data_IF_412025605349
#
_entry.id   IF_412025605349
#
_cell.length_a   1.000
_cell.length_b   1.000
_cell.length_c   1.000
_cell.angle_alpha   90.00
_cell.angle_beta   90.00
_cell.angle_gamma   90.00
#
_symmetry.space_group_name_H-M   'P 1'
#
loop_
_entity.id
_entity.type
_entity.pdbx_description
1 polymer ?
#
# COMPACT_ATOMS: atom_id res chain seq x y z
N UNK A 1 0.23 -14.44 -3.39
CA UNK A 1 0.72 -12.54 -4.14
C UNK A 1 2.46 -13.58 -3.92
N UNK A 2 3.32 -13.79 -5.01
CA UNK A 2 4.46 -14.05 -4.96
C UNK A 2 5.00 -13.11 -4.24
N UNK A 3 5.97 -13.43 -3.59
CA UNK A 3 6.97 -12.57 -2.24
C UNK A 3 8.17 -11.85 -3.34
N UNK A 4 7.83 -10.62 -3.46
CA UNK A 4 9.08 -9.14 -3.96
C UNK A 4 10.22 -9.77 -2.82
N UNK A 5 11.46 -10.19 -3.45
CA UNK A 5 13.03 -10.67 -2.72
C UNK A 5 13.38 -9.24 -3.22
N UNK A 6 13.97 -8.38 -2.33
CA UNK A 6 14.46 -7.01 -2.49
C UNK A 6 16.31 -7.93 -1.87
N UNK A 7 17.53 -7.50 -2.97
CA UNK A 7 18.40 -7.91 -2.46
C UNK A 7 19.24 -6.80 -2.55
N UNK A 8 19.68 -6.11 -1.28
CA UNK A 8 20.88 -4.87 -1.45
C UNK A 8 22.15 -5.14 -1.38
N UNK A 9 22.63 -6.59 -2.00
CA UNK A 9 24.02 -6.63 -1.52
C UNK A 9 24.44 -6.80 -3.31
N UNK A 10 23.47 -6.74 -3.98
CA UNK A 10 24.00 -6.84 -5.37
C UNK A 10 24.55 -5.63 -6.11
N UNK A 11 25.69 -5.86 -6.12
CA UNK A 11 26.23 -4.56 -7.04
C UNK A 11 26.11 -4.25 -8.23
N UNK A 12 25.15 -3.59 -8.32
CA UNK A 12 24.63 -3.75 -9.92
C UNK A 12 25.09 -2.51 -10.42
N UNK A 13 25.25 -2.59 -12.00
CA UNK A 13 25.78 -1.31 -12.39
C UNK A 13 24.73 -0.33 -12.72
N UNK A 14 25.03 0.63 -13.10
CA UNK A 14 24.28 1.77 -13.18
C UNK A 14 22.98 1.65 -13.94
N UNK A 15 22.95 0.20 -15.12
CA UNK A 15 22.23 0.20 -15.62
C UNK A 15 21.29 -1.22 -15.51
N UNK A 16 21.89 -1.64 -14.71
CA UNK A 16 21.21 -2.68 -13.74
C UNK A 16 20.28 -2.24 -12.75
N UNK A 17 20.75 -0.97 -12.18
CA UNK A 17 19.56 0.02 -11.29
C UNK A 17 18.40 0.23 -12.02
N UNK A 18 18.57 1.01 -13.08
CA UNK A 18 18.12 1.28 -14.29
C UNK A 18 16.53 0.31 -14.37
N UNK A 19 17.35 -1.00 -14.52
CA UNK A 19 16.30 -1.73 -15.31
C UNK A 19 15.34 -2.41 -14.13
N UNK A 20 15.71 -2.55 -12.49
CA UNK A 20 15.23 -2.54 -11.40
C UNK A 20 14.21 -1.91 -11.01
N UNK A 21 14.76 -0.46 -11.51
CA UNK A 21 13.50 0.65 -11.24
C UNK A 21 12.41 0.47 -12.25
N UNK A 22 12.93 0.45 -13.64
CA UNK A 22 11.76 -0.01 -14.54
C UNK A 22 10.90 -1.54 -13.93
N UNK A 23 11.44 -2.44 -13.85
CA UNK A 23 11.16 -3.39 -13.25
C UNK A 23 9.66 -3.66 -12.40
N UNK A 24 10.03 -2.14 -11.22
CA UNK A 24 9.79 -2.04 -10.16
C UNK A 24 8.32 -1.27 -10.76
N UNK A 25 8.44 -0.52 -11.46
CA UNK A 25 7.30 0.85 -11.58
C UNK A 25 6.21 0.20 -12.38
N UNK A 26 7.22 -0.83 -13.55
CA UNK A 26 6.02 -1.80 -14.05
C UNK A 26 5.23 -2.68 -13.60
N UNK A 27 5.59 -2.99 -12.29
CA UNK A 27 4.92 -3.59 -11.46
C UNK A 27 3.79 -3.22 -10.40
N UNK A 28 4.64 -1.77 -10.30
CA UNK A 28 3.78 -0.95 -8.89
C UNK A 28 2.71 -0.33 -9.62
N UNK A 29 2.98 0.39 -10.85
CA UNK A 29 2.34 1.64 -11.38
C UNK A 29 0.49 0.56 -11.58
N UNK A 30 0.62 -0.33 -12.16
CA UNK A 30 -0.87 -0.70 -12.72
C UNK A 30 -1.59 -1.34 -10.60
N UNK A 31 -0.66 -1.25 -10.12
CA UNK A 31 -1.30 -2.11 -8.45
C UNK A 31 -1.75 -0.45 -8.16
N UNK A 32 -1.28 0.39 -8.00
CA UNK A 32 -1.85 2.01 -7.86
C UNK A 32 -2.66 2.75 -8.64
N UNK A 33 -2.64 2.70 -9.91
CA UNK A 33 -4.01 3.03 -10.39
C UNK A 33 -5.42 2.45 -9.72
N UNK A 34 -5.13 0.87 -9.48
CA UNK A 34 -5.89 -0.20 -9.16
C UNK A 34 -6.50 0.75 -7.23
N UNK A 35 -5.45 0.65 -6.46
CA UNK A 35 -5.88 1.52 -5.23
C UNK A 35 -6.37 2.41 -5.49
N UNK A 36 -6.29 3.45 -6.18
CA UNK A 36 -6.83 5.04 -6.86
C UNK A 36 -8.11 4.18 -7.24
N UNK A 37 -9.16 3.62 -8.04
CA UNK A 37 -9.78 3.55 -8.49
C UNK A 37 -10.36 2.55 -7.03
N UNK A 38 -9.68 1.99 -6.33
CA UNK A 38 -11.08 1.80 -5.04
C UNK A 38 -11.17 3.12 -3.80
N UNK A 39 -9.92 4.24 -3.75
CA UNK A 39 -10.74 4.93 -3.50
C UNK A 39 -12.02 5.99 -4.09
N UNK A 40 -11.76 6.31 -5.08
CA UNK A 40 -12.72 6.91 -5.85
C UNK A 40 -13.93 6.29 -5.32
N UNK A 41 -14.00 4.99 -5.68
CA UNK A 41 -15.31 4.05 -5.11
C UNK A 41 -16.23 4.12 -3.57
N UNK A 42 -14.78 4.70 -2.49
CA UNK A 42 -14.79 4.58 -1.44
C UNK A 42 -15.68 6.07 -1.46
N UNK A 43 -15.18 6.85 -2.30
CA UNK A 43 -15.30 8.36 -1.84
C UNK A 43 -16.91 8.56 -2.87
N UNK A 44 -17.46 7.71 -3.63
CA UNK A 44 -18.72 7.50 -4.27
C UNK A 44 -19.27 7.19 -3.23
N UNK A 45 -19.51 6.31 -2.53
CA UNK A 45 -19.89 5.66 -1.27
C UNK A 45 -19.98 6.65 0.18
N UNK A 46 -18.81 7.43 0.17
CA UNK A 46 -19.25 8.12 1.25
C UNK A 46 -19.83 9.25 0.87
N UNK A 47 -19.90 10.07 -0.06
CA UNK A 47 -21.02 11.15 -0.50
C UNK A 47 -22.04 10.40 -0.71
N UNK A 48 -22.56 9.56 -1.17
CA UNK A 48 -23.49 8.85 -1.02
C UNK A 48 -24.53 8.86 0.03
N UNK A 49 -23.20 8.35 1.43
CA UNK A 49 -23.75 7.77 2.77
C UNK A 49 -24.29 9.48 3.19
N UNK A 50 -23.54 10.54 3.58
CA UNK A 50 -23.47 11.47 3.50
C UNK A 50 -24.74 12.49 3.27
N UNK A 51 -25.07 12.65 1.76
CA UNK A 51 -26.23 13.30 1.32
C UNK A 51 -27.17 12.70 1.55
N UNK A 52 -26.94 11.12 1.59
CA UNK A 52 -28.66 10.73 1.16
C UNK A 52 -29.38 10.39 2.91
N UNK A 53 -28.41 10.29 4.18
CA UNK A 53 -28.34 9.70 5.44
C UNK A 53 -28.37 8.23 5.26
N UNK A 54 -27.96 7.41 4.27
CA UNK A 54 -28.79 6.09 4.32
C UNK A 54 -27.62 5.36 4.73
N UNK A 55 -27.76 4.71 5.56
CA UNK A 55 -27.17 4.00 6.21
C UNK A 55 -26.37 2.67 5.69
N UNK A 56 -26.90 1.83 5.08
CA UNK A 56 -26.21 0.80 4.22
C UNK A 56 -25.08 1.18 3.59
N UNK A 57 -24.79 2.40 2.75
CA UNK A 57 -23.36 3.11 2.48
C UNK A 57 -22.78 3.25 3.69
N UNK A 58 -23.12 3.52 4.54
CA UNK A 58 -21.74 4.03 5.70
C UNK A 58 -21.46 2.55 5.91
N UNK A 59 -22.38 1.84 6.30
CA UNK A 59 -21.67 0.23 6.72
C UNK A 59 -20.85 -0.14 5.59
N UNK A 60 -21.01 -0.15 4.51
CA UNK A 60 -20.41 -0.61 2.86
C UNK A 60 -18.61 -0.11 2.98
N UNK A 61 -19.14 1.54 3.73
CA UNK A 61 -17.78 2.56 3.30
C UNK A 61 -16.96 2.09 4.60
N UNK A 62 -17.46 1.96 5.62
CA UNK A 62 -16.35 1.41 6.71
C UNK A 62 -15.86 0.13 6.47
N UNK A 63 -16.78 -1.02 5.96
CA UNK A 63 -16.21 -2.49 5.63
C UNK A 63 -15.46 -2.04 4.72
N UNK A 64 -15.26 -1.57 3.78
CA UNK A 64 -14.53 -1.37 2.69
C UNK A 64 -12.80 -0.73 2.99
N UNK A 65 -13.32 0.33 3.44
CA UNK A 65 -12.17 1.23 4.46
C UNK A 65 -10.80 0.32 5.28
N UNK A 66 -11.86 -0.88 5.71
CA UNK A 66 -11.24 -2.06 7.13
C UNK A 66 -10.57 -2.75 6.03
N UNK A 67 -11.11 -3.01 5.15
CA UNK A 67 -10.91 -4.34 4.10
C UNK A 67 -9.44 -3.45 3.30
N UNK A 68 -9.44 -2.48 2.93
CA UNK A 68 -8.18 -1.48 2.53
C UNK A 68 -6.96 -1.80 2.84
N UNK A 69 -6.89 -1.51 4.57
CA UNK A 69 -6.42 -1.51 5.04
C UNK A 69 -5.43 -3.07 5.39
N UNK A 70 -6.57 -4.10 5.79
CA UNK A 70 -6.33 -5.54 5.88
C UNK A 70 -5.25 -5.88 4.48
N UNK A 71 -5.91 -5.53 3.37
CA UNK A 71 -4.91 -5.41 1.87
C UNK A 71 -3.96 -4.97 1.71
N UNK A 72 -3.99 -3.87 2.13
CA UNK A 72 -2.41 -2.72 2.09
C UNK A 72 -1.30 -3.91 3.01
N UNK A 73 -2.21 -4.27 4.12
CA UNK A 73 -1.12 -5.35 5.58
C UNK A 73 -0.74 -6.59 4.55
N UNK A 74 -1.12 -7.00 3.92
CA UNK A 74 -1.06 -7.92 2.94
C UNK A 74 -0.11 -8.15 2.08
N UNK A 75 -0.07 -6.53 1.43
CA UNK A 75 0.85 -6.53 0.07
C UNK A 75 2.24 -6.84 1.05
N UNK A 76 2.71 -5.82 1.71
CA UNK A 76 3.50 -5.47 2.55
C UNK A 76 4.24 -6.83 2.99
N UNK A 77 3.31 -7.68 3.84
CA UNK A 77 3.71 -8.78 4.64
C UNK A 77 4.40 -9.85 3.32
N UNK A 78 3.92 -9.73 1.91
CA UNK A 78 4.51 -10.51 1.06
C UNK A 78 6.47 -9.84 0.66
N UNK A 79 6.92 -8.45 1.20
CA UNK A 79 7.80 -8.18 0.66
C UNK A 79 8.92 -8.50 1.78
N UNK A 80 9.74 -9.59 1.21
CA UNK A 80 11.05 -10.21 2.27
C UNK A 80 12.20 -8.78 1.75
N UNK A 81 12.85 -8.20 2.86
CA UNK A 81 13.99 -7.82 2.42
C UNK A 81 14.95 -8.69 2.93
N UNK A 82 16.32 -9.01 2.26
CA UNK A 82 17.35 -9.78 2.03
C UNK A 82 18.75 -8.36 2.11
N UNK A 83 19.57 -9.24 2.42
CA UNK A 83 21.02 -8.59 2.27
C UNK A 83 21.19 -6.96 3.31
N UNK A 84 19.93 -6.82 4.30
CA UNK A 84 19.78 -5.85 4.99
C UNK A 84 21.87 -5.33 6.19
N UNK A 85 22.49 -4.31 5.50
CA UNK A 85 23.67 -4.21 5.77
C UNK A 85 23.72 -4.66 8.18
N UNK A 86 24.41 -5.58 8.47
CA UNK A 86 24.17 -5.43 10.23
C UNK A 86 23.52 -6.58 10.39
N UNK A 87 22.57 -6.75 9.92
CA UNK A 87 21.09 -8.09 10.97
C UNK A 87 21.67 -8.99 10.37
N UNK A 88 21.96 -10.10 11.21
CA UNK A 88 22.63 -11.62 10.57
C UNK A 88 21.49 -12.77 10.96
N UNK A 89 20.54 -11.71 12.06
CA UNK A 89 19.03 -12.82 13.05
C UNK A 89 18.26 -12.96 11.68
N UNK A 90 17.26 -14.16 11.40
CA UNK A 90 16.09 -14.37 10.51
C UNK A 90 14.83 -13.53 11.51
N UNK A 91 15.07 -13.84 12.34
CA UNK A 91 14.24 -12.96 13.71
C UNK A 91 13.96 -11.53 13.39
N UNK A 92 15.01 -10.76 13.75
CA UNK A 92 15.25 -9.49 13.27
C UNK A 92 14.76 -9.00 12.09
N UNK A 93 15.12 -9.51 10.90
CA UNK A 93 15.02 -9.39 9.68
C UNK A 93 13.29 -9.54 9.07
N UNK A 94 12.93 -10.27 10.31
CA UNK A 94 11.08 -10.70 9.85
C UNK A 94 10.49 -8.86 10.58
N UNK A 95 11.51 -9.09 11.91
CA UNK A 95 10.58 -7.53 12.66
C UNK A 95 10.75 -6.32 12.04
N UNK A 96 12.08 -6.52 11.53
CA UNK A 96 12.15 -4.88 10.66
C UNK A 96 11.30 -5.17 8.88
N UNK A 97 11.43 -6.34 8.30
CA UNK A 97 10.05 -6.36 6.95
C UNK A 97 8.45 -5.59 7.75
N UNK A 98 8.36 -6.64 8.92
CA UNK A 98 6.93 -6.14 9.18
C UNK A 98 6.59 -4.82 9.40
N UNK A 99 7.56 -4.12 10.67
CA UNK A 99 7.83 -3.11 10.77
C UNK A 99 7.67 -1.69 9.98
N UNK A 100 8.12 -1.84 8.76
CA UNK A 100 8.80 -1.14 7.51
C UNK A 100 7.20 -1.16 6.50
N UNK A 101 6.57 -2.39 6.35
CA UNK A 101 5.52 -2.96 5.88
C UNK A 101 4.32 -2.24 6.41
N UNK A 102 4.26 -2.47 7.99
CA UNK A 102 3.62 -1.60 8.52
C UNK A 102 3.60 -0.06 8.56
N UNK A 103 4.53 0.62 8.31
CA UNK A 103 4.96 1.42 8.22
C UNK A 103 4.47 2.45 6.65
N UNK A 104 5.07 1.24 5.77
CA UNK A 104 4.48 1.75 4.53
C UNK A 104 3.14 2.16 4.48
N UNK A 105 2.66 0.66 4.77
CA UNK A 105 0.66 0.53 5.02
C UNK A 105 0.33 1.53 5.62
N UNK A 106 0.66 2.35 6.74
CA UNK A 106 -0.07 3.39 7.42
C UNK A 106 -0.03 4.54 6.81
N UNK A 107 1.49 4.68 6.06
CA UNK A 107 1.95 5.81 5.18
C UNK A 107 0.57 6.09 4.07
N UNK A 108 0.74 5.00 3.41
CA UNK A 108 -0.32 4.42 1.82
C UNK A 108 -1.32 4.99 2.41
N UNK A 109 -2.02 4.88 3.51
CA UNK A 109 -3.19 4.72 4.25
C UNK A 109 -3.77 5.95 4.47
N UNK A 110 -2.53 6.94 5.09
CA UNK A 110 -3.24 8.51 5.33
C UNK A 110 -3.20 9.27 4.02
N UNK A 111 -2.17 9.08 3.22
CA UNK A 111 -2.19 9.31 1.39
C UNK A 111 -3.34 9.19 1.10
N UNK A 112 -3.69 7.48 1.46
CA UNK A 112 -4.78 7.67 0.32
C UNK A 112 -6.49 7.66 1.33
N UNK A 113 -6.74 8.04 2.05
CA UNK A 113 -7.76 8.84 3.58
C UNK A 113 -7.41 10.44 3.31
N UNK A 114 -5.95 11.12 2.74
CA UNK A 114 -6.36 12.56 2.95
C UNK A 114 -6.86 12.69 1.21
N UNK A 115 -6.24 12.09 -0.03
CA UNK A 115 -6.85 12.36 -0.99
C UNK A 115 -8.27 11.81 -0.84
N UNK A 116 -9.11 10.83 -0.53
CA UNK A 116 -10.26 10.68 -0.35
C UNK A 116 -11.00 11.76 0.46
N UNK A 117 -10.41 12.47 1.34
CA UNK A 117 -11.38 13.93 1.85
C UNK A 117 -11.18 14.89 1.47
N UNK A 118 -10.19 15.28 0.80
CA UNK A 118 -10.54 15.86 -0.39
C UNK A 118 -11.21 16.38 -1.73
N UNK A 119 -11.65 15.24 -1.91
CA UNK A 119 -11.90 14.62 -3.22
C UNK A 119 -13.45 14.67 -3.08
N UNK A 120 -14.05 14.64 -1.24
CA UNK A 120 -15.34 14.36 -1.11
C UNK A 120 -15.85 16.21 -0.97
N UNK A 121 -14.68 17.54 -1.10
CA UNK A 121 -14.92 18.49 -1.28
C UNK A 121 -15.35 19.45 -0.16
N UNK A 122 -14.81 18.52 1.08
CA UNK A 122 -14.96 19.06 2.55
C UNK A 122 -13.42 19.81 3.08
N UNK A 123 -13.63 21.19 2.14
CA UNK A 123 -12.84 22.31 2.45
C UNK A 123 -13.09 23.12 3.79
#
# INVERSE_FOLDING_TARGET
MDKIRIDFTSKRTEAGWQKVLDDFWYKVTPKWFELLTWVLILEAFTYISENYNLLLPKIVTAFSYTALFFYLQSIFYSIEFEGLPKIKSSFRKRAVSLVISGLLSYVLWLVLRELAFELSGKI
#
